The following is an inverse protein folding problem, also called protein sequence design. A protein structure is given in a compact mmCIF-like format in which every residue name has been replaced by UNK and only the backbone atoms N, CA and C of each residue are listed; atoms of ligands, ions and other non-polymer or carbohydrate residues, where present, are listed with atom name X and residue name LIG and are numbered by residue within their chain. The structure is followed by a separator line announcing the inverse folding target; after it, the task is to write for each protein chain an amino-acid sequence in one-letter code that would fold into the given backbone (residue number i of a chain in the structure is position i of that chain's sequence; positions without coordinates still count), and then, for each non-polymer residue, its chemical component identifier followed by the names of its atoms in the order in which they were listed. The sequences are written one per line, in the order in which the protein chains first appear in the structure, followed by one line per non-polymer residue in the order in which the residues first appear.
data_IF_102512237279
#
_entry.id   IF_102512237279
#
_cell.length_a   1.000
_cell.length_b   1.000
_cell.length_c   1.000
_cell.angle_alpha   90.00
_cell.angle_beta   90.00
_cell.angle_gamma   90.00
#
_symmetry.space_group_name_H-M   'P 1'
#
loop_
_entity.id
_entity.type
_entity.pdbx_description
1 polymer ?
#
# COMPACT_ATOMS: atom_id res chain seq x y z
N UNK A 1 -11.51 11.77 4.01
CA UNK A 1 -11.69 11.60 5.12
C UNK A 1 -10.38 10.43 5.88
N UNK A 2 -9.75 10.95 7.00
CA UNK A 2 -8.57 10.14 7.51
C UNK A 2 -8.76 9.49 8.52
N UNK A 3 -7.95 8.30 8.08
CA UNK A 3 -8.13 7.06 9.36
C UNK A 3 -6.88 7.57 10.11
N UNK A 4 -6.95 7.00 11.31
CA UNK A 4 -6.04 7.31 12.62
C UNK A 4 -6.01 6.62 13.74
N UNK A 5 -6.89 5.24 12.92
CA UNK A 5 -6.96 4.12 14.36
C UNK A 5 -5.68 3.15 13.69
N UNK A 6 -4.91 2.99 14.86
CA UNK A 6 -3.94 2.08 14.78
C UNK A 6 -4.27 0.41 14.36
N UNK A 7 -5.51 0.37 14.68
CA UNK A 7 -5.91 -1.11 14.35
C UNK A 7 -6.45 -1.22 13.25
N UNK A 8 -7.02 -0.06 12.29
CA UNK A 8 -6.65 0.05 11.06
C UNK A 8 -5.42 -0.10 10.14
N UNK A 9 -4.44 -0.10 10.95
CA UNK A 9 -3.11 -0.09 10.36
C UNK A 9 -2.61 -1.55 10.18
N UNK A 10 -2.83 -2.38 11.56
CA UNK A 10 -2.22 -3.53 12.06
C UNK A 10 -3.51 -4.00 10.80
N UNK A 11 -4.35 -4.06 10.25
CA UNK A 11 -5.72 -5.31 10.02
C UNK A 11 -4.91 -4.90 8.41
N UNK A 12 -4.30 -3.57 8.02
CA UNK A 12 -3.53 -3.34 6.73
C UNK A 12 -2.40 -4.01 6.46
N UNK A 13 -1.61 -4.34 7.34
CA UNK A 13 -0.86 -5.16 7.66
C UNK A 13 -0.75 -6.40 7.60
N UNK A 14 -1.73 -6.76 8.29
CA UNK A 14 -2.37 -8.34 8.18
C UNK A 14 -2.86 -8.83 6.49
N UNK A 15 -3.78 -7.98 6.42
CA UNK A 15 -4.27 -8.33 5.06
C UNK A 15 -3.24 -8.50 3.64
N UNK A 16 -2.46 -7.34 3.92
CA UNK A 16 -0.79 -7.34 2.90
C UNK A 16 -0.03 -8.86 2.78
N UNK A 17 0.02 -8.96 4.52
CA UNK A 17 0.72 -10.39 4.48
C UNK A 17 0.23 -11.39 4.35
N UNK A 18 -1.00 -11.85 4.36
CA UNK A 18 -2.09 -12.98 4.22
C UNK A 18 -2.02 -12.79 2.81
N UNK A 19 -2.10 -11.95 1.93
CA UNK A 19 -2.17 -12.09 0.30
C UNK A 19 -1.01 -11.81 0.08
N UNK A 20 0.12 -12.02 0.36
CA UNK A 20 1.78 -12.29 0.06
C UNK A 20 2.34 -11.01 -1.03
N UNK A 21 1.91 -9.87 -0.53
CA UNK A 21 2.47 -8.49 -0.86
C UNK A 21 3.67 -7.91 -0.46
N UNK A 22 3.97 -8.56 0.74
CA UNK A 22 5.37 -7.70 1.44
C UNK A 22 6.45 -9.14 1.62
N UNK A 23 8.07 -8.61 0.85
CA UNK A 23 9.09 -9.24 1.30
C UNK A 23 8.97 -9.89 2.87
N UNK A 24 10.28 -10.52 2.81
CA UNK A 24 10.19 -11.02 4.49
C UNK A 24 11.14 -9.84 5.63
N UNK A 25 11.45 -8.86 4.97
CA UNK A 25 11.75 -7.70 5.44
C UNK A 25 10.63 -6.28 6.13
N UNK A 26 9.07 -6.89 5.62
CA UNK A 26 7.94 -6.17 5.49
C UNK A 26 7.91 -5.19 5.09
N UNK A 27 8.80 -5.13 3.62
CA UNK A 27 8.47 -4.23 2.17
C UNK A 27 7.54 -4.40 1.51
N UNK A 28 6.85 -4.47 0.41
CA UNK A 28 6.19 -4.15 -0.84
C UNK A 28 6.91 -4.85 -1.68
N UNK A 29 6.33 -6.64 -2.17
CA UNK A 29 7.11 -7.09 -2.63
C UNK A 29 6.35 -6.87 -4.11
N UNK A 30 7.26 -5.68 -5.06
CA UNK A 30 6.83 -5.30 -5.74
C UNK A 30 6.17 -6.75 -7.21
N UNK A 31 6.66 -7.54 -7.94
CA UNK A 31 5.95 -8.26 -8.56
C UNK A 31 4.97 -8.88 -7.69
N UNK A 32 5.08 -9.43 -7.40
CA UNK A 32 3.51 -9.68 -6.31
C UNK A 32 2.43 -8.94 -6.12
N UNK A 33 2.77 -7.75 -5.89
CA UNK A 33 1.50 -6.72 -6.26
C UNK A 33 0.86 -5.72 -7.38
N UNK A 34 2.46 -6.23 -8.27
CA UNK A 34 1.42 -5.85 -9.47
C UNK A 34 0.21 -7.28 -9.96
N UNK A 35 0.98 -8.26 -10.41
CA UNK A 35 0.40 -9.26 -10.02
C UNK A 35 -0.95 -8.90 -9.50
N UNK A 36 -0.51 -9.12 -8.61
CA UNK A 36 -2.56 -8.92 -7.43
C UNK A 36 -3.18 -7.90 -8.39
N UNK A 37 -2.24 -7.42 -8.56
CA UNK A 37 -3.39 -5.42 -8.98
C UNK A 37 -4.46 -5.96 -10.69
N UNK A 38 -3.43 -7.12 -11.26
CA UNK A 38 -3.99 -7.65 -12.57
C UNK A 38 -5.04 -8.54 -12.70
N UNK A 39 -4.74 -9.20 -11.04
CA UNK A 39 -5.64 -10.33 -10.90
C UNK A 39 -7.11 -9.64 -10.99
N UNK A 40 -7.01 -8.87 -9.80
CA UNK A 40 -8.20 -7.65 -9.58
C UNK A 40 -9.04 -7.06 -10.52
N UNK A 41 -8.58 -6.69 -11.54
CA UNK A 41 -9.09 -6.42 -12.93
C UNK A 41 -8.31 -4.56 -13.32
N UNK A 42 -7.20 -4.52 -12.70
CA UNK A 42 -5.89 -3.61 -13.08
C UNK A 42 -5.28 -4.00 -14.80
N UNK A 43 -4.87 -3.08 -15.84
CA UNK A 43 -3.92 -3.42 -16.81
C UNK A 43 -2.83 -3.13 -16.40
N UNK A 44 -2.17 -3.50 -17.28
CA UNK A 44 -0.39 -3.90 -17.12
C UNK A 44 -0.06 -2.08 -16.38
N UNK A 45 -0.54 -1.20 -17.18
CA UNK A 45 -0.04 0.27 -17.26
C UNK A 45 -0.60 0.75 -15.26
N UNK A 46 -1.84 0.18 -15.15
CA UNK A 46 -2.41 1.01 -14.17
C UNK A 46 -1.69 -0.04 -12.75
N UNK A 47 -1.70 -1.29 -12.80
CA UNK A 47 -1.15 -2.19 -11.73
C UNK A 47 0.34 -1.42 -11.47
N UNK A 48 0.69 -1.22 -12.71
CA UNK A 48 2.28 -0.69 -12.51
C UNK A 48 2.64 0.63 -11.74
N UNK A 49 1.64 1.55 -12.13
CA UNK A 49 1.73 2.78 -11.55
C UNK A 49 0.93 2.67 -10.49
N UNK A 50 -0.03 2.02 -9.65
CA UNK A 50 -0.20 1.60 -8.58
C UNK A 50 0.71 1.22 -7.37
N UNK A 51 1.60 0.35 -7.83
CA UNK A 51 2.84 -0.10 -7.19
C UNK A 51 3.65 0.90 -7.10
N UNK A 52 4.08 1.42 -8.23
CA UNK A 52 5.58 2.72 -7.83
C UNK A 52 4.47 3.71 -6.99
N UNK A 53 3.70 4.39 -7.02
CA UNK A 53 2.77 5.02 -5.95
C UNK A 53 3.01 4.49 -4.27
N UNK A 54 2.60 3.28 -4.13
CA UNK A 54 3.04 2.49 -3.28
C UNK A 54 4.29 2.39 -2.38
N UNK A 55 4.99 2.16 -3.61
CA UNK A 55 7.06 2.55 -2.98
C UNK A 55 7.21 3.52 -2.75
N UNK A 56 6.92 4.68 -3.60
CA UNK A 56 6.94 6.33 -3.36
C UNK A 56 6.04 6.77 -1.58
N UNK A 57 5.22 6.60 -1.69
CA UNK A 57 4.49 6.64 -0.21
C UNK A 57 5.64 5.60 0.69
N UNK A 58 5.90 4.45 0.48
CA UNK A 58 6.60 3.86 1.91
C UNK A 58 7.83 4.73 1.46
N UNK A 59 8.69 5.23 0.84
CA UNK A 59 10.20 5.65 0.76
C UNK A 59 9.82 7.07 1.86
N UNK A 60 8.95 7.82 1.27
CA UNK A 60 8.82 8.73 2.15
C UNK A 60 8.26 8.60 3.49
N UNK A 61 7.78 7.35 3.74
CA UNK A 61 7.45 7.44 5.17
C UNK A 61 8.74 7.30 6.12
N UNK A 62 8.48 8.01 7.66
CA UNK A 62 9.32 7.92 8.35
C UNK A 62 9.84 6.37 8.74
N UNK A 63 10.40 6.21 9.29
CA UNK A 63 11.48 5.11 9.94
C UNK A 63 10.45 5.40 11.07
N UNK A 64 9.73 3.72 11.63
CA UNK A 64 8.88 3.27 12.83
C UNK A 64 8.91 2.28 13.29
N UNK A 65 9.09 2.27 14.51
CA UNK A 65 9.30 0.66 15.59
C UNK A 65 7.80 0.35 15.26
N UNK A 66 6.56 1.05 15.36
CA UNK A 66 5.17 0.71 15.08
C UNK A 66 5.52 0.34 13.80
N UNK A 67 4.91 -1.19 13.61
CA UNK A 67 4.65 -1.01 11.80
C UNK A 67 3.09 -0.81 11.49
N UNK A 68 1.89 -1.15 12.74
CA UNK A 68 0.94 -1.12 12.37
C UNK A 68 0.91 0.60 11.78
N UNK A 69 1.16 1.94 12.65
CA UNK A 69 1.32 2.77 12.09
C UNK A 69 2.35 3.41 11.07
N UNK A 70 3.11 2.48 10.65
CA UNK A 70 3.86 2.68 9.32
C UNK A 70 3.11 2.41 8.51
N UNK A 71 2.50 1.11 8.26
CA UNK A 71 1.54 0.86 7.17
C UNK A 71 0.22 1.88 7.05
N UNK A 72 -0.41 2.26 8.40
CA UNK A 72 -1.60 3.29 8.06
C UNK A 72 -0.80 4.21 7.57
N UNK A 73 0.55 4.98 7.37
CA UNK A 73 0.91 6.41 7.16
C UNK A 73 0.89 5.59 5.10
N UNK A 74 1.36 4.82 5.45
CA UNK A 74 2.04 4.66 3.49
C UNK A 74 0.37 4.22 3.19
N UNK A 75 -0.70 4.17 3.47
CA UNK A 75 -1.70 3.37 3.51
C UNK A 75 -2.39 4.86 3.11
N UNK A 76 -2.46 6.23 4.06
CA UNK A 76 -3.07 7.22 3.99
C UNK A 76 -2.30 8.26 2.41
N UNK A 77 -0.98 7.46 2.54
CA UNK A 77 -0.30 8.78 1.58
C UNK A 77 -0.90 8.21 0.10
N UNK A 78 -0.93 6.89 -0.33
CA UNK A 78 -1.07 6.02 -1.18
C UNK A 78 -2.39 6.60 -1.72
N UNK A 79 -2.89 6.38 -0.79
CA UNK A 79 -5.13 7.10 -0.30
C UNK A 79 -5.21 8.53 -0.93
N UNK A 80 -4.12 9.47 -0.94
CA UNK A 80 -3.81 10.60 -1.26
C UNK A 80 -3.50 10.72 -2.73
N UNK A 81 -2.56 10.12 -2.64
CA UNK A 81 -2.52 10.13 -4.35
C UNK A 81 -3.50 9.63 -5.29
N UNK A 82 -4.18 8.33 -5.11
CA UNK A 82 -4.99 7.85 -5.84
C UNK A 82 -5.96 9.12 -5.72
N UNK A 83 -6.77 9.58 -4.94
CA UNK A 83 -7.47 10.65 -4.87
C UNK A 83 -7.24 11.33 -6.42
N UNK A 84 -5.96 12.32 -6.05
CA UNK A 84 -5.64 13.23 -7.24
C UNK A 84 -5.71 12.93 -8.99
N UNK A 85 -5.57 11.47 -8.82
CA UNK A 85 -5.78 10.20 -10.26
C UNK A 85 -7.25 10.30 -10.39
N UNK A 86 -8.22 10.67 -9.67
CA UNK A 86 -9.44 10.48 -9.87
C UNK A 86 -9.91 8.81 -9.82
N UNK A 87 -8.90 8.25 -9.51
CA UNK A 87 -8.82 6.21 -9.24
C UNK A 87 -9.85 6.02 -7.68
N UNK A 88 -9.70 7.16 -6.91
CA UNK A 88 -11.19 6.72 -5.90
C UNK A 88 -12.17 6.67 -6.13
N UNK A 89 -13.07 5.19 -5.86
CA UNK A 89 -14.44 5.06 -5.95
C UNK A 89 -15.11 5.86 -5.38
#
# INVERSE_FOLDING_TARGET
HQISDRNAGCAILCLSSKMDLLDPEGKLHRGKTVEFAKEHGSDDATAQKMVDILHECDAASAPREDQCMRALEIAMCFKTEIHKLNWAP
#
